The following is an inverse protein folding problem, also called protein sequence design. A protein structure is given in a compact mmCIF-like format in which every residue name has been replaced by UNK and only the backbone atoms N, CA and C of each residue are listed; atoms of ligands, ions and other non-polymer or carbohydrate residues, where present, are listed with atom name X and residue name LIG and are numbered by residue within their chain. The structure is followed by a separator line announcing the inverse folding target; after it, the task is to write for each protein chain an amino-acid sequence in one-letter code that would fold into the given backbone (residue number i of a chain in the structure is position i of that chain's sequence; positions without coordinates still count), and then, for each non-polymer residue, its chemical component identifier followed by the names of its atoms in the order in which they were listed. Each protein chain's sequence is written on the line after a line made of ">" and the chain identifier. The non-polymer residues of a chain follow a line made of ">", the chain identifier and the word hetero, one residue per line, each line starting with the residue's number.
data_IF_241252240454
#
_entry.id   IF_241252240454
#
_cell.length_a   1.000
_cell.length_b   1.000
_cell.length_c   1.000
_cell.angle_alpha   90.00
_cell.angle_beta   90.00
_cell.angle_gamma   90.00
#
_symmetry.space_group_name_H-M   'P 1'
#
loop_
_entity.id
_entity.type
_entity.pdbx_description
1 polymer ?
#
# COMPACT_ATOMS: atom_id res chain seq x y z
N UNK A 1 18.25 6.04 -9.71
CA UNK A 1 17.34 5.84 -10.44
C UNK A 1 16.99 6.16 -11.51
N UNK A 2 15.93 5.96 -12.10
CA UNK A 2 15.05 5.61 -13.94
C UNK A 2 14.81 7.73 -13.77
N UNK A 3 15.63 8.60 -13.89
CA UNK A 3 15.21 10.10 -14.15
C UNK A 3 14.80 10.55 -15.54
N UNK A 4 14.59 9.58 -16.40
CA UNK A 4 14.19 9.76 -17.56
C UNK A 4 13.56 8.56 -18.49
N UNK A 5 12.53 8.47 -19.44
CA UNK A 5 12.25 7.42 -20.09
C UNK A 5 12.53 7.54 -22.06
N UNK A 6 13.62 8.31 -21.57
CA UNK A 6 14.45 8.63 -22.92
C UNK A 6 14.91 7.03 -23.66
N UNK A 7 14.99 6.82 -24.91
CA UNK A 7 15.47 5.55 -25.22
C UNK A 7 14.82 4.30 -24.66
N UNK A 8 13.59 4.29 -23.70
CA UNK A 8 13.19 3.35 -23.46
C UNK A 8 11.51 3.10 -24.02
N UNK A 9 11.01 2.24 -24.04
CA UNK A 9 9.62 1.15 -24.86
C UNK A 9 8.37 2.25 -23.98
N UNK A 10 7.61 2.98 -24.05
CA UNK A 10 6.77 3.59 -23.96
C UNK A 10 5.84 2.84 -22.81
N UNK A 11 5.75 2.12 -22.64
CA UNK A 11 5.27 1.21 -21.81
C UNK A 11 6.05 0.01 -20.55
N UNK A 12 7.04 1.18 -20.72
CA UNK A 12 8.31 0.50 -19.87
C UNK A 12 8.08 1.07 -18.34
N UNK A 13 8.33 0.00 -17.39
CA UNK A 13 8.06 0.45 -15.76
C UNK A 13 8.49 -0.64 -14.97
N UNK A 14 9.26 -0.60 -13.96
CA UNK A 14 10.24 -1.40 -13.29
C UNK A 14 9.02 -1.90 -11.85
N UNK A 15 8.31 -1.13 -11.33
CA UNK A 15 7.16 -1.57 -10.38
C UNK A 15 5.72 -0.99 -11.17
N UNK A 16 5.33 -1.15 -10.18
CA UNK A 16 3.72 -1.26 -10.05
C UNK A 16 3.20 -1.08 -9.04
N UNK A 17 2.01 0.05 -8.48
CA UNK A 17 1.57 0.01 -7.26
C UNK A 17 0.55 0.08 -7.49
N UNK A 18 0.02 -0.52 -6.51
CA UNK A 18 -1.86 -1.29 -6.90
C UNK A 18 -2.73 -0.34 -5.95
N UNK A 19 -3.44 0.15 -5.64
CA UNK A 19 -4.20 0.86 -4.47
C UNK A 19 -5.35 0.04 -4.40
N UNK A 20 -5.38 -0.24 -3.10
CA UNK A 20 -6.92 -0.69 -3.53
C UNK A 20 -7.87 -0.54 -2.00
N UNK A 21 -9.29 -0.34 -1.98
CA UNK A 21 -10.18 0.68 -1.65
C UNK A 21 -9.49 1.91 -1.06
N UNK A 22 -8.66 2.89 -1.93
CA UNK A 22 -8.38 3.76 -1.66
C UNK A 22 -9.44 4.84 -1.03
N UNK A 23 -9.08 5.81 -0.25
CA UNK A 23 -9.90 7.06 -0.25
C UNK A 23 -8.73 8.18 -1.06
N UNK A 24 -9.94 9.23 -1.36
CA UNK A 24 -9.17 10.59 -1.92
C UNK A 24 -8.39 10.87 -1.47
N UNK A 25 -7.78 10.92 -0.05
CA UNK A 25 -6.89 11.58 0.66
C UNK A 25 -5.30 10.47 0.06
N UNK A 26 -5.62 9.34 -0.10
CA UNK A 26 -4.26 8.56 -0.43
C UNK A 26 -4.53 8.19 -1.69
N UNK A 27 -5.40 8.87 -2.50
CA UNK A 27 -4.76 8.94 -3.60
C UNK A 27 -4.42 10.37 -4.49
N UNK A 28 -4.65 11.78 -3.24
CA UNK A 28 -3.45 12.78 -3.55
C UNK A 28 -2.27 12.25 -2.75
N UNK A 29 -2.15 11.66 -2.28
CA UNK A 29 -1.17 11.98 -1.20
C UNK A 29 -0.10 11.00 -2.18
N UNK A 30 -0.66 10.21 -2.88
CA UNK A 30 0.32 9.23 -4.08
C UNK A 30 0.66 9.83 -5.50
N UNK A 31 -0.43 10.93 -5.52
CA UNK A 31 -0.05 12.09 -6.98
C UNK A 31 0.85 12.92 -6.81
N UNK A 32 0.65 13.61 -5.44
CA UNK A 32 1.62 14.51 -4.87
C UNK A 32 3.28 14.34 -4.58
N UNK A 33 3.37 12.87 -4.44
CA UNK A 33 4.72 12.46 -3.70
C UNK A 33 5.30 11.96 -5.30
N UNK A 34 4.58 11.55 -6.41
CA UNK A 34 4.82 11.22 -7.84
C UNK A 34 5.57 12.49 -8.67
N UNK A 35 4.24 13.52 -8.37
CA UNK A 35 5.10 14.66 -9.18
C UNK A 35 6.01 15.69 -7.92
N UNK A 36 6.11 15.39 -6.97
CA UNK A 36 7.51 15.96 -5.94
C UNK A 36 9.00 15.46 -6.88
N UNK A 37 8.64 14.57 -7.30
CA UNK A 37 10.32 14.38 -8.06
C UNK A 37 10.04 14.32 -9.26
N UNK A 38 8.95 14.80 -10.22
CA UNK A 38 8.51 14.55 -11.60
C UNK A 38 8.93 12.95 -11.72
N UNK A 39 8.04 12.18 -10.94
CA UNK A 39 8.75 10.71 -10.76
C UNK A 39 7.60 10.16 -12.31
N UNK A 40 8.54 9.67 -13.53
CA UNK A 40 7.94 9.13 -14.80
C UNK A 40 6.59 8.02 -14.15
N UNK A 41 5.44 7.96 -15.12
CA UNK A 41 4.31 7.16 -14.61
C UNK A 41 4.34 6.70 -15.92
N UNK A 42 4.27 5.55 -16.70
CA UNK A 42 3.58 5.31 -17.74
C UNK A 42 2.23 4.96 -18.28
N UNK A 43 1.69 4.58 -17.30
CA UNK A 43 0.58 4.20 -17.07
C UNK A 43 -0.32 4.31 -16.06
N UNK A 44 -1.62 4.66 -15.99
CA UNK A 44 -2.05 4.62 -14.81
C UNK A 44 -3.37 4.00 -15.02
N UNK A 45 -4.33 3.23 -14.63
CA UNK A 45 -4.99 2.61 -14.79
C UNK A 45 -6.61 2.13 -13.62
N UNK A 46 -7.11 2.58 -13.52
CA UNK A 46 -8.36 2.15 -12.93
C UNK A 46 -9.44 1.09 -12.84
N UNK A 47 -9.27 0.31 -11.74
CA UNK A 47 -9.92 -0.97 -11.51
C UNK A 47 -11.18 -0.87 -10.54
N UNK A 48 -12.03 -2.14 -10.72
CA UNK A 48 -13.08 -1.82 -10.04
C UNK A 48 -13.24 -1.74 -8.21
N UNK A 49 -11.97 -2.01 -7.81
CA UNK A 49 -11.62 -1.13 -6.28
C UNK A 49 -10.12 -0.08 -6.11
N UNK A 50 -9.89 0.41 -6.97
CA UNK A 50 -8.68 1.50 -7.20
C UNK A 50 -7.91 1.62 -8.30
N UNK A 51 -6.34 1.63 -8.44
CA UNK A 51 -5.93 2.42 -8.65
C UNK A 51 -4.50 1.32 -9.21
N UNK A 52 -3.79 1.07 -10.60
CA UNK A 52 -2.85 0.11 -10.89
C UNK A 52 -1.89 1.71 -11.55
N UNK A 53 -0.68 2.37 -10.87
CA UNK A 53 0.12 3.12 -11.17
C UNK A 53 1.54 2.12 -11.97
N UNK A 54 1.84 2.77 -12.71
CA UNK A 54 3.08 1.56 -13.27
C UNK A 54 4.27 2.88 -13.60
N UNK A 55 5.33 2.61 -12.65
CA UNK A 55 6.26 3.73 -12.00
C UNK A 55 7.66 3.24 -12.82
N UNK A 56 8.33 4.24 -13.21
CA UNK A 56 9.39 3.65 -13.95
C UNK A 56 10.81 3.21 -13.05
N UNK A 57 10.64 3.93 -12.04
CA UNK A 57 11.50 3.76 -10.90
C UNK A 57 10.99 2.51 -9.48
N UNK A 58 11.76 1.40 -9.18
CA UNK A 58 11.61 0.52 -8.16
C UNK A 58 11.74 1.12 -6.90
N UNK A 59 12.99 1.37 -6.35
CA UNK A 59 13.02 1.97 -5.23
C UNK A 59 12.84 2.97 -4.83
N UNK A 60 12.07 3.44 -5.28
CA UNK A 60 11.03 5.12 -5.11
C UNK A 60 9.68 4.26 -4.83
N UNK A 61 9.28 3.62 -5.31
CA UNK A 61 7.78 2.96 -5.62
C UNK A 61 7.91 2.10 -3.95
N UNK A 62 9.51 1.25 -4.08
CA UNK A 62 8.93 0.79 -2.74
C UNK A 62 8.83 1.44 -1.71
N UNK A 63 10.03 3.01 -1.38
CA UNK A 63 9.29 3.49 -0.59
C UNK A 63 8.46 4.50 -0.31
N UNK A 64 8.05 4.70 -1.41
CA UNK A 64 6.10 5.37 -1.21
C UNK A 64 5.18 4.20 -1.14
N UNK A 65 5.42 2.71 -1.04
CA UNK A 65 4.53 2.12 -0.53
C UNK A 65 4.73 2.00 1.26
N UNK A 66 5.93 1.76 1.59
CA UNK A 66 6.21 1.93 3.16
C UNK A 66 5.90 3.42 3.66
N UNK A 67 5.93 4.36 2.90
CA UNK A 67 5.36 5.85 3.49
C UNK A 67 3.43 5.48 3.43
N UNK A 68 2.98 5.30 2.79
CA UNK A 68 1.73 4.90 2.63
C UNK A 68 1.22 4.16 4.18
N UNK A 69 1.77 2.47 4.16
CA UNK A 69 1.21 2.22 4.95
C UNK A 69 2.01 3.15 6.61
N UNK A 70 3.05 3.46 6.64
CA UNK A 70 3.16 4.39 7.88
C UNK A 70 2.12 4.96 8.36
N UNK A 71 1.52 6.15 7.28
CA UNK A 71 0.82 7.48 7.49
C UNK A 71 -0.75 6.98 7.82
N UNK A 72 -0.85 5.88 6.80
CA UNK A 72 -2.32 5.56 6.66
C UNK A 72 -3.10 4.25 7.30
N UNK A 73 -1.70 3.35 7.86
CA UNK A 73 -2.10 2.11 8.33
C UNK A 73 -2.63 1.47 6.87
N UNK A 74 -2.79 -0.33 6.91
CA UNK A 74 -2.71 -0.88 5.51
C UNK A 74 -2.02 -2.00 5.15
N UNK A 75 -2.98 -3.25 4.65
CA UNK A 75 -1.74 -4.02 3.80
C UNK A 75 -0.71 -3.77 2.79
N UNK A 76 0.39 -3.78 2.93
CA UNK A 76 1.30 -3.44 1.98
C UNK A 76 1.79 -4.98 1.58
N UNK A 77 1.99 -5.55 0.88
CA UNK A 77 2.34 -6.57 0.20
C UNK A 77 3.39 -6.39 -0.96
N UNK A 78 4.87 -6.71 -1.14
CA UNK A 78 5.46 -6.49 -2.00
C UNK A 78 5.86 -7.54 -2.94
N UNK A 79 6.16 -7.97 -3.95
CA UNK A 79 6.02 -9.08 -4.64
C UNK A 79 7.25 -8.97 -5.95
N UNK A 80 7.96 -9.45 -6.24
CA UNK A 80 9.03 -9.36 -7.43
C UNK A 80 8.83 -10.67 -8.26
N UNK A 81 8.83 -10.10 -9.86
CA UNK A 81 8.85 -11.58 -10.98
C UNK A 81 8.95 -11.27 -11.89
N UNK A 82 10.14 -12.23 -12.60
CA UNK A 82 11.28 -12.34 -13.64
C UNK A 82 10.49 -11.28 -14.80
N UNK A 83 10.73 -10.30 -15.22
CA UNK A 83 10.35 -10.09 -16.57
C UNK A 83 10.95 -10.27 -17.14
N UNK A 84 12.24 -9.80 -17.93
CA UNK A 84 13.02 -10.66 -18.98
C UNK A 84 14.52 -10.89 -18.83
N UNK A 85 15.68 -11.20 -19.43
CA UNK A 85 17.18 -11.35 -19.57
C UNK A 85 17.66 -10.77 -20.52
N UNK A 86 18.14 -9.90 -20.32
CA UNK A 86 19.37 -9.24 -21.02
C UNK A 86 20.84 -9.11 -20.76
N UNK A 87 21.66 -10.11 -21.88
CA UNK A 87 23.07 -9.72 -21.46
C UNK A 87 23.28 -10.72 -20.32
N UNK A 88 22.30 -11.68 -20.23
CA UNK A 88 22.60 -12.44 -19.30
C UNK A 88 22.27 -11.87 -17.63
N UNK A 89 21.59 -11.00 -17.56
CA UNK A 89 20.92 -10.20 -16.51
C UNK A 89 19.86 -10.37 -16.72
N UNK A 90 19.42 -10.82 -15.41
CA UNK A 90 17.88 -11.01 -15.20
C UNK A 90 17.30 -9.87 -14.56
N UNK A 91 16.18 -9.01 -15.37
CA UNK A 91 15.23 -8.05 -15.18
C UNK A 91 14.13 -8.11 -14.31
N UNK A 92 13.85 -8.02 -13.20
CA UNK A 92 12.32 -7.86 -12.56
C UNK A 92 11.69 -6.88 -12.80
N UNK A 93 10.53 -7.11 -12.32
CA UNK A 93 9.74 -6.16 -11.86
C UNK A 93 8.74 -6.26 -10.67
N UNK A 94 8.73 -5.39 -10.05
CA UNK A 94 8.20 -5.30 -8.72
C UNK A 94 6.41 -4.45 -8.36
N UNK A 95 5.69 -5.72 -7.87
CA UNK A 95 3.97 -5.20 -7.47
C UNK A 95 4.63 -4.56 -5.93
N UNK A 96 3.75 -3.49 -5.71
CA UNK A 96 3.49 -2.72 -4.57
C UNK A 96 2.09 -3.30 -4.57
N UNK A 97 1.22 -3.75 -3.40
CA UNK A 97 -0.02 -3.77 -3.21
C UNK A 97 -0.51 -3.09 -1.86
N UNK A 98 -0.76 -1.92 -1.96
CA UNK A 98 -1.44 -1.22 -0.40
C UNK A 98 -2.87 -1.52 -0.66
N UNK A 99 -3.47 -2.34 0.43
CA UNK A 99 -5.07 -2.34 0.75
C UNK A 99 -5.24 -1.41 2.20
N UNK A 100 -5.75 -0.43 1.88
CA UNK A 100 -6.49 0.29 2.75
C UNK A 100 -7.59 -0.91 4.09
N UNK A 101 -7.63 -0.53 5.06
CA UNK A 101 -8.05 -1.00 5.78
C UNK A 101 -9.75 -0.30 6.04
N UNK A 102 -10.63 -1.33 6.71
CA UNK A 102 -12.43 -0.48 6.32
C UNK A 102 -12.18 0.06 7.78
N UNK A 103 -11.72 0.31 8.56
CA UNK A 103 -11.06 1.48 10.16
C UNK A 103 -9.99 1.92 10.12
N UNK A 104 -10.26 2.90 11.05
CA UNK A 104 -8.91 3.54 10.94
C UNK A 104 -8.88 3.59 12.81
N UNK A 105 -7.41 4.83 12.38
CA UNK A 105 -7.17 5.08 14.34
C UNK A 105 -8.46 5.88 14.91
N UNK A 106 -8.62 5.15 15.91
CA UNK A 106 -9.54 5.63 17.12
C UNK A 106 -10.45 4.85 17.01
N UNK A 107 -10.91 4.47 15.93
CA UNK A 107 -12.40 3.54 16.04
C UNK A 107 -12.41 2.25 17.23
N UNK A 108 -13.40 2.11 17.09
CA UNK A 108 -13.94 0.70 18.06
C UNK A 108 -14.28 -0.14 16.85
N UNK A 109 -13.66 -1.54 17.17
CA UNK A 109 -13.69 -2.81 16.23
C UNK A 109 -14.35 -4.03 17.15
N UNK A 110 -14.76 -4.92 16.82
CA UNK A 110 -14.67 -6.08 16.89
C UNK A 110 -13.81 -7.20 17.15
N UNK A 111 -12.97 -7.64 17.71
CA UNK A 111 -11.86 -8.78 17.76
C UNK A 111 -11.99 -9.87 18.74
N UNK A 112 -12.85 -10.85 18.19
CA UNK A 112 -12.76 -12.59 19.47
C UNK A 112 -13.63 -12.15 19.98
N UNK A 113 -14.81 -11.91 19.53
CA UNK A 113 -15.97 -11.52 20.80
C UNK A 113 -15.84 -10.17 21.33
N UNK A 114 -14.81 -9.49 21.45
CA UNK A 114 -14.83 -8.23 22.01
C UNK A 114 -14.68 -6.32 21.66
N UNK A 115 -14.91 -5.78 22.41
CA UNK A 115 -14.66 -4.50 21.57
C UNK A 115 -13.51 -4.00 22.18
N UNK A 116 -12.28 -3.37 21.04
CA UNK A 116 -11.18 -2.69 21.03
C UNK A 116 -11.26 -1.85 20.33
N UNK A 117 -10.43 -0.70 21.14
CA UNK A 117 -10.07 0.74 20.26
C UNK A 117 -8.86 0.35 19.25
N UNK A 118 -8.45 0.92 18.07
CA UNK A 118 -7.60 0.69 17.24
C UNK A 118 -6.83 2.00 17.58
N UNK A 119 -5.27 1.99 18.64
CA UNK A 119 -4.88 2.52 19.41
C UNK A 119 -3.68 3.07 17.93
N UNK A 120 -3.18 2.38 17.44
CA UNK A 120 -1.83 2.38 16.36
C UNK A 120 -1.99 1.61 14.93
N UNK A 121 -1.48 2.18 14.39
CA UNK A 121 -1.27 1.74 12.61
C UNK A 121 -0.11 1.53 11.76
N UNK A 122 0.60 0.91 12.21
CA UNK A 122 2.13 1.27 11.60
C UNK A 122 2.64 0.33 10.69
N UNK A 123 3.69 -1.01 11.18
CA UNK A 123 3.63 -1.96 10.90
C UNK A 123 2.70 -3.28 11.18
N UNK A 124 2.05 -3.03 12.06
CA UNK A 124 0.77 -4.00 12.82
C UNK A 124 -0.47 -3.16 13.49
N UNK A 125 -1.44 -3.30 13.70
CA UNK A 125 -2.56 -2.93 14.05
C UNK A 125 -2.62 -2.93 15.50
N UNK A 126 -2.63 -2.23 16.25
CA UNK A 126 -2.76 -2.39 18.17
C UNK A 126 -3.83 -2.04 18.06
N UNK A 127 -4.45 -3.07 18.99
CA UNK A 127 -6.05 -3.21 19.82
C UNK A 127 -5.67 -2.26 21.29
N UNK A 128 -6.55 -2.10 21.64
CA UNK A 128 -6.64 -1.96 23.50
C UNK A 128 -8.47 -2.37 23.88
N UNK A 129 -8.46 -3.35 24.58
CA UNK A 129 -9.88 -3.76 25.04
C UNK A 129 -10.46 -2.65 25.49
N UNK A 130 -11.54 -2.17 25.42
CA UNK A 130 -12.73 -0.92 25.72
C UNK A 130 -12.90 -1.33 27.35
N UNK A 131 -13.06 -2.65 27.66
CA UNK A 131 -13.72 -3.00 28.97
C UNK A 131 -12.33 -3.83 29.73
N UNK A 132 -12.13 -5.11 28.73
CA UNK A 132 -10.69 -5.51 29.48
C UNK A 132 -9.51 -4.67 29.84
N UNK A 133 -9.10 -3.69 29.16
CA UNK A 133 -8.02 -3.06 29.04
C UNK A 133 -6.86 -3.92 28.24
N UNK A 134 -6.86 -5.32 28.07
CA UNK A 134 -6.02 -5.91 27.24
C UNK A 134 -5.47 -5.60 26.08
N UNK A 135 -4.37 -5.73 25.51
CA UNK A 135 -3.30 -5.09 24.29
C UNK A 135 -3.41 -6.29 23.28
N UNK A 136 -3.66 -6.19 22.23
CA UNK A 136 -3.74 -7.13 20.86
C UNK A 136 -2.73 -6.13 19.77
N UNK A 137 -1.79 -7.49 19.15
CA UNK A 137 -1.02 -7.37 17.94
C UNK A 137 -1.28 -7.98 16.68
N UNK A 138 -1.96 -7.29 15.86
CA UNK A 138 -1.96 -8.18 15.08
C UNK A 138 -1.71 -7.80 13.64
N UNK A 139 -1.27 -9.03 12.59
CA UNK A 139 -0.74 -8.40 11.79
C UNK A 139 -2.15 -8.18 10.40
N UNK A 140 -1.33 -7.21 9.52
CA UNK A 140 -2.01 -6.45 8.56
C UNK A 140 -2.90 -7.73 7.52
N UNK A 141 -2.07 -8.75 7.23
CA UNK A 141 -2.80 -9.80 6.93
C UNK A 141 -3.70 -10.62 7.33
N UNK A 142 -4.12 -10.43 8.87
CA UNK A 142 -4.90 -11.02 9.58
C UNK A 142 -5.90 -9.90 10.15
N UNK A 143 -6.16 -8.85 8.99
CA UNK A 143 -6.86 -7.70 9.34
C UNK A 143 -8.23 -8.26 9.05
N UNK A 144 -8.46 -9.33 8.73
CA UNK A 144 -9.95 -9.89 8.14
C UNK A 144 -10.49 -10.17 9.53
N UNK A 145 -10.05 -10.62 10.38
CA UNK A 145 -10.74 -11.11 11.85
C UNK A 145 -10.78 -9.65 12.84
N UNK A 146 -10.95 -8.28 12.14
CA UNK A 146 -11.04 -7.49 12.92
C UNK A 146 -12.41 -6.67 12.37
N UNK A 147 -13.44 -6.58 12.57
CA UNK A 147 -15.21 -6.46 11.99
C UNK A 147 -15.49 -5.02 12.54
N UNK A 148 -15.20 -3.67 11.75
CA UNK A 148 -15.94 -2.43 12.03
C UNK A 148 -17.52 -3.15 12.59
N UNK A 149 -17.57 -2.17 13.87
CA UNK A 149 -18.94 -2.09 14.49
C UNK A 149 -19.91 -1.39 13.55
N UNK A 150 -20.47 -2.04 13.14
CA UNK A 150 -21.98 -1.61 12.44
C UNK A 150 -22.70 -0.76 13.77
N UNK A 151 -23.27 0.32 13.21
CA UNK A 151 -23.99 1.23 14.21
C UNK A 151 -25.67 0.36 13.89
#
# INVERSE_FOLDING_TARGET
>A
MVRSLEGKHPNYYEAKLQLRNPNQEIVNYVEKELSKVNMPVTKVEEVKNGFDYYIADNQFSNGLGKRLQSRFGGLLIVTSSLFSRKDGKEIYRTTILFRKTPFNKNDIVMYGGEEYKVVRMLKQIHLLGVKTKKKERIRFTDMNMIKVKED
#
